data_IF_198559435571
#
_entry.id   IF_198559435571
#
_cell.length_a   1.000
_cell.length_b   1.000
_cell.length_c   1.000
_cell.angle_alpha   90.00
_cell.angle_beta   90.00
_cell.angle_gamma   90.00
#
_symmetry.space_group_name_H-M   'P 1'
#
loop_
_entity.id
_entity.type
_entity.pdbx_description
1 polymer ?
#
# COMPACT_ATOMS: atom_id res chain seq x y z
N UNK A 1 -81.38 -0.23 24.15
CA UNK A 1 -81.11 -0.03 25.59
C UNK A 1 -79.81 0.32 25.25
N UNK A 2 -79.75 1.70 25.81
CA UNK A 2 -79.13 2.05 27.41
C UNK A 2 -78.31 1.25 28.03
N UNK A 3 -76.92 2.57 27.94
CA UNK A 3 -76.94 3.57 28.67
C UNK A 3 -75.55 4.10 29.35
N UNK A 4 -75.32 5.19 29.55
CA UNK A 4 -74.76 5.90 30.05
C UNK A 4 -73.16 5.91 30.91
N UNK A 5 -71.99 6.46 30.59
CA UNK A 5 -71.46 8.00 31.21
C UNK A 5 -71.29 7.59 32.46
N UNK A 6 -69.99 7.85 32.54
CA UNK A 6 -69.49 9.14 33.25
C UNK A 6 -68.14 9.05 33.65
N UNK A 7 -67.00 10.21 32.88
CA UNK A 7 -66.24 11.27 33.91
C UNK A 7 -65.65 11.05 35.31
N UNK A 8 -64.18 11.06 35.35
CA UNK A 8 -63.88 12.29 36.43
C UNK A 8 -62.11 11.87 36.46
N UNK A 9 -61.59 12.68 35.87
CA UNK A 9 -60.42 13.62 36.19
C UNK A 9 -59.43 13.21 36.78
N UNK A 10 -58.30 14.04 36.50
CA UNK A 10 -57.35 14.42 37.55
C UNK A 10 -56.18 13.28 37.64
N UNK A 11 -54.69 13.54 37.81
CA UNK A 11 -53.85 15.03 37.91
C UNK A 11 -52.58 14.35 37.33
N UNK A 12 -52.19 15.25 36.83
CA UNK A 12 -50.37 15.50 37.02
C UNK A 12 -49.54 14.50 37.48
N UNK A 13 -48.38 14.53 36.48
CA UNK A 13 -47.18 13.82 36.35
C UNK A 13 -46.21 14.25 35.33
N UNK A 14 -45.79 15.53 35.62
CA UNK A 14 -44.92 15.91 34.94
C UNK A 14 -43.50 15.93 35.01
N UNK A 15 -43.16 14.24 34.41
CA UNK A 15 -41.81 13.84 34.31
C UNK A 15 -40.54 14.61 33.41
N UNK A 16 -39.09 15.61 33.43
CA UNK A 16 -38.97 15.93 32.84
C UNK A 16 -37.74 14.42 32.33
N UNK A 17 -38.12 14.72 31.12
CA UNK A 17 -36.76 13.42 30.02
C UNK A 17 -35.48 14.52 29.82
N UNK A 18 -34.26 13.67 30.96
CA UNK A 18 -33.14 14.84 30.68
C UNK A 18 -32.61 13.94 29.41
N UNK A 19 -32.68 15.48 28.59
CA UNK A 19 -31.55 14.88 27.36
C UNK A 19 -30.37 14.43 27.59
N UNK A 20 -30.56 13.15 27.18
CA UNK A 20 -28.81 12.39 26.72
C UNK A 20 -28.13 13.01 25.77
N UNK A 21 -27.22 13.66 26.34
CA UNK A 21 -26.21 14.50 25.60
C UNK A 21 -25.49 13.05 24.43
N UNK A 22 -25.58 13.63 23.28
CA UNK A 22 -25.05 13.22 21.97
C UNK A 22 -23.55 13.40 22.60
N UNK A 23 -23.00 12.37 22.71
CA UNK A 23 -21.22 12.76 23.05
C UNK A 23 -21.05 12.22 21.29
N UNK A 24 -20.81 13.42 20.72
CA UNK A 24 -20.03 13.08 19.65
C UNK A 24 -18.29 12.42 19.75
N UNK A 25 -18.52 11.47 19.07
CA UNK A 25 -17.29 10.66 19.16
C UNK A 25 -16.61 11.71 18.44
N UNK A 26 -15.47 12.20 19.14
CA UNK A 26 -14.50 12.78 18.87
C UNK A 26 -13.75 11.73 17.62
N UNK A 27 -13.82 11.95 16.39
CA UNK A 27 -12.66 11.43 15.50
C UNK A 27 -11.20 11.53 16.21
N UNK A 28 -10.70 10.84 17.14
CA UNK A 28 -9.56 11.14 17.37
C UNK A 28 -8.62 11.08 15.57
N UNK A 29 -8.05 12.40 15.61
CA UNK A 29 -7.42 12.82 14.36
C UNK A 29 -5.91 11.65 14.46
N UNK A 30 -5.89 10.45 13.26
CA UNK A 30 -4.73 10.07 12.95
C UNK A 30 -3.72 10.52 13.41
N UNK A 31 -3.20 10.60 14.65
CA UNK A 31 -1.63 11.35 14.96
C UNK A 31 -0.42 10.97 13.18
N UNK A 32 -0.48 11.74 12.72
CA UNK A 32 0.30 11.77 11.77
C UNK A 32 1.71 11.79 12.07
N UNK A 33 2.87 11.31 11.05
CA UNK A 33 4.18 11.17 11.24
C UNK A 33 5.37 11.39 9.93
N UNK A 34 6.23 11.65 10.06
CA UNK A 34 7.28 12.52 9.36
C UNK A 34 7.91 11.08 9.13
N UNK A 35 8.64 11.38 7.92
CA UNK A 35 9.59 10.61 7.71
C UNK A 35 11.00 10.84 8.25
N UNK A 36 11.41 11.78 9.16
CA UNK A 36 12.33 12.19 9.98
C UNK A 36 12.12 11.78 11.01
N UNK A 37 10.84 11.62 11.31
CA UNK A 37 10.53 10.64 12.71
C UNK A 37 10.65 9.06 13.21
N UNK A 38 10.43 8.69 11.61
CA UNK A 38 10.93 7.32 11.06
C UNK A 38 12.08 7.08 10.94
N UNK A 39 13.09 7.75 10.55
CA UNK A 39 14.71 7.85 10.48
C UNK A 39 14.75 7.51 11.68
N UNK A 40 14.29 7.98 13.12
CA UNK A 40 15.01 8.39 14.01
C UNK A 40 14.41 6.77 14.70
N UNK A 41 13.61 6.26 14.56
CA UNK A 41 13.13 4.74 14.99
C UNK A 41 14.53 4.12 14.64
N UNK A 42 14.41 2.93 15.64
CA UNK A 42 15.72 1.73 16.27
C UNK A 42 14.32 0.42 15.12
N UNK A 43 13.05 0.36 14.68
CA UNK A 43 12.24 -0.02 14.43
C UNK A 43 11.20 0.57 13.30
N UNK A 44 11.21 0.37 12.58
CA UNK A 44 10.42 0.98 11.90
C UNK A 44 8.73 -0.43 11.44
N UNK A 45 7.37 0.10 12.21
CA UNK A 45 6.38 -0.91 11.80
C UNK A 45 5.50 -0.56 10.98
N UNK A 46 4.39 -1.53 10.25
CA UNK A 46 3.30 -1.35 9.12
C UNK A 46 2.55 -0.11 9.82
N UNK A 47 2.08 0.19 10.72
CA UNK A 47 1.50 1.41 11.62
C UNK A 47 2.23 2.56 11.28
N UNK A 48 3.17 2.73 11.60
CA UNK A 48 4.13 3.96 11.21
C UNK A 48 4.01 4.18 9.75
N UNK A 49 4.36 3.15 8.87
CA UNK A 49 3.86 3.58 7.52
C UNK A 49 2.73 3.99 7.09
N UNK A 50 1.62 3.65 7.50
CA UNK A 50 0.30 4.10 7.41
C UNK A 50 -0.40 5.43 7.68
N UNK A 51 0.98 6.13 8.80
CA UNK A 51 0.44 7.42 9.63
C UNK A 51 1.31 8.63 8.52
N UNK A 52 2.27 8.15 7.22
CA UNK A 52 2.74 8.86 6.41
C UNK A 52 1.72 9.53 5.63
N UNK A 53 2.19 11.01 5.30
CA UNK A 53 0.92 11.47 4.60
C UNK A 53 1.28 12.11 3.13
N UNK A 54 3.01 11.70 2.69
CA UNK A 54 3.44 11.35 1.32
C UNK A 54 4.51 11.03 1.39
N UNK A 55 5.01 10.61 -0.21
CA UNK A 55 5.74 9.82 -0.77
C UNK A 55 7.16 10.24 0.39
N UNK A 56 8.18 9.32 0.88
CA UNK A 56 9.37 9.40 1.41
C UNK A 56 10.45 9.83 0.55
N UNK A 57 11.45 10.64 0.70
CA UNK A 57 12.44 11.47 -0.34
C UNK A 57 13.86 9.81 -0.17
N UNK A 58 13.90 9.46 1.21
CA UNK A 58 14.72 8.25 1.42
C UNK A 58 13.99 7.01 1.78
N UNK A 59 15.03 6.32 2.32
CA UNK A 59 14.91 4.90 2.14
C UNK A 59 15.30 4.75 3.50
N UNK A 60 13.58 4.06 4.51
CA UNK A 60 13.78 3.97 5.91
C UNK A 60 14.56 2.55 6.17
N UNK A 61 15.16 2.17 5.69
CA UNK A 61 16.08 0.89 6.19
C UNK A 61 17.14 0.79 5.10
N UNK A 62 18.27 0.26 5.15
CA UNK A 62 19.37 -0.30 4.67
C UNK A 62 18.90 -1.23 3.96
N UNK A 63 19.81 -1.66 2.66
CA UNK A 63 20.11 -3.06 2.01
C UNK A 63 19.89 -4.03 3.55
N UNK A 64 21.16 -4.17 3.89
CA UNK A 64 21.25 -5.13 5.25
C UNK A 64 20.36 -5.92 6.12
N UNK A 65 19.18 -4.97 5.93
CA UNK A 65 17.79 -4.86 6.85
C UNK A 65 17.13 -6.84 6.43
N UNK A 66 17.50 -7.12 5.30
CA UNK A 66 17.19 -7.79 4.35
C UNK A 66 17.82 -9.15 5.11
N UNK A 67 17.94 -9.46 6.61
CA UNK A 67 18.82 -10.85 6.52
C UNK A 67 17.85 -11.81 6.52
N UNK A 68 16.97 -12.14 5.69
CA UNK A 68 16.37 -13.50 4.66
C UNK A 68 16.26 -13.71 3.28
N UNK A 69 17.44 -12.56 2.76
CA UNK A 69 18.16 -13.08 1.29
C UNK A 69 16.59 -12.94 0.57
N UNK A 70 15.58 -12.58 0.78
CA UNK A 70 14.82 -12.29 0.33
C UNK A 70 14.64 -11.42 -1.19
N UNK A 71 14.53 -12.32 -2.42
CA UNK A 71 14.89 -11.33 -3.56
C UNK A 71 13.98 -12.07 -5.11
N UNK A 72 13.08 -10.52 -5.08
CA UNK A 72 12.35 -10.72 -6.19
C UNK A 72 12.84 -10.92 -7.78
N UNK A 73 12.60 -12.30 -8.48
CA UNK A 73 12.94 -12.43 -9.56
C UNK A 73 12.22 -12.29 -10.86
N UNK A 74 10.96 -12.09 -10.67
CA UNK A 74 10.15 -11.74 -11.83
C UNK A 74 9.16 -10.70 -11.19
N UNK A 75 8.41 -9.94 -11.93
CA UNK A 75 7.23 -9.08 -11.67
C UNK A 75 6.88 -9.13 -13.39
N UNK A 76 5.25 -8.97 -13.22
CA UNK A 76 4.25 -8.95 -14.12
C UNK A 76 3.21 -8.39 -13.53
N UNK A 77 2.81 -7.13 -14.25
CA UNK A 77 1.54 -6.35 -14.52
C UNK A 77 0.67 -6.91 -15.93
N UNK A 78 -0.96 -7.17 -15.36
CA UNK A 78 -1.76 -7.61 -16.43
C UNK A 78 -3.10 -7.06 -16.19
N UNK A 79 -3.84 -6.47 -17.24
CA UNK A 79 -5.11 -6.35 -16.78
C UNK A 79 -6.37 -7.61 -16.79
N UNK A 80 -6.65 -7.39 -15.52
CA UNK A 80 -7.64 -8.61 -14.97
C UNK A 80 -8.77 -8.97 -15.94
N UNK A 81 -9.42 -7.73 -16.46
CA UNK A 81 -10.08 -7.94 -17.55
C UNK A 81 -10.28 -8.55 -18.57
N UNK A 82 -9.42 -8.08 -19.17
CA UNK A 82 -8.60 -8.52 -20.69
C UNK A 82 -7.35 -9.67 -20.68
N UNK A 83 -6.82 -9.89 -19.78
CA UNK A 83 -5.84 -10.51 -19.39
C UNK A 83 -3.99 -9.99 -20.29
N UNK A 84 -4.46 -8.82 -20.47
CA UNK A 84 -3.17 -8.31 -21.44
C UNK A 84 -2.21 -8.16 -20.51
N UNK A 85 -0.92 -8.50 -20.77
CA UNK A 85 -0.15 -7.59 -20.25
C UNK A 85 0.75 -6.61 -20.07
N UNK A 86 0.61 -5.84 -19.40
CA UNK A 86 1.25 -4.66 -19.60
C UNK A 86 2.38 -4.76 -19.39
N UNK A 87 3.16 -4.95 -18.23
CA UNK A 87 4.65 -4.97 -18.06
C UNK A 87 4.68 -6.08 -17.44
N UNK A 88 6.18 -6.73 -17.91
CA UNK A 88 6.54 -8.02 -17.45
C UNK A 88 8.37 -7.58 -17.82
N UNK A 89 9.00 -8.05 -16.07
CA UNK A 89 10.57 -8.27 -16.29
C UNK A 89 10.60 -9.01 -15.21
N UNK A 90 11.81 -10.05 -15.73
CA UNK A 90 12.73 -11.11 -14.89
C UNK A 90 13.83 -10.94 -15.11
N UNK A 91 14.53 -11.78 -13.86
CA UNK A 91 16.39 -11.61 -13.93
C UNK A 91 16.26 -12.80 -14.95
N UNK A 92 17.33 -12.78 -16.16
CA UNK A 92 17.75 -13.78 -16.43
C UNK A 92 18.44 -14.95 -15.55
N UNK A 93 18.02 -16.34 -15.86
CA UNK A 93 17.92 -17.48 -15.66
C UNK A 93 19.70 -18.24 -15.25
N UNK A 94 20.75 -17.33 -15.94
CA UNK A 94 21.83 -17.47 -15.88
C UNK A 94 22.44 -16.13 -16.22
N UNK A 95 22.55 -15.79 -14.93
CA UNK A 95 23.83 -14.40 -14.48
C UNK A 95 25.31 -15.70 -14.74
N UNK A 96 25.82 -15.70 -15.53
CA UNK A 96 26.99 -16.12 -15.55
C UNK A 96 27.92 -14.96 -14.75
N UNK A 97 28.63 -15.24 -13.53
CA UNK A 97 29.20 -14.29 -12.47
C UNK A 97 30.41 -13.41 -12.82
N UNK A 98 30.07 -13.21 -14.23
CA UNK A 98 31.06 -12.15 -14.89
C UNK A 98 30.39 -10.91 -15.96
N UNK A 99 29.15 -10.54 -14.95
CA UNK A 99 28.74 -9.12 -15.55
C UNK A 99 28.20 -8.97 -14.05
N UNK A 100 29.48 -8.41 -13.30
CA UNK A 100 29.35 -7.66 -12.16
C UNK A 100 29.33 -6.39 -12.92
N UNK A 101 28.35 -5.20 -13.21
CA UNK A 101 28.18 -4.22 -13.13
C UNK A 101 28.62 -3.66 -11.92
N UNK A 102 29.58 -3.52 -11.66
CA UNK A 102 30.15 -2.65 -10.36
C UNK A 102 29.67 -1.22 -9.95
N UNK A 103 28.46 -0.99 -10.59
CA UNK A 103 27.52 0.27 -9.73
C UNK A 103 27.30 -0.30 -8.33
N UNK A 104 28.49 0.41 -8.01
CA UNK A 104 28.57 0.97 -6.15
C UNK A 104 27.50 1.61 -5.56
N UNK A 105 26.34 1.64 -6.34
CA UNK A 105 24.80 2.14 -5.70
C UNK A 105 24.00 0.80 -4.82
N UNK A 106 24.65 1.51 -3.34
CA UNK A 106 24.02 0.26 -2.54
C UNK A 106 22.84 0.26 -2.56
N UNK A 107 21.52 0.67 -3.12
CA UNK A 107 20.54 1.20 -3.61
C UNK A 107 19.96 0.07 -5.22
N UNK A 108 20.76 -0.44 -5.82
CA UNK A 108 20.36 -0.50 -7.24
C UNK A 108 19.62 -1.63 -7.03
N UNK A 109 18.69 -1.31 -7.58
CA UNK A 109 17.07 -2.52 -8.01
C UNK A 109 16.13 -2.35 -6.85
N UNK A 110 16.29 -1.35 -5.95
CA UNK A 110 15.61 -0.87 -5.16
C UNK A 110 14.16 0.71 -5.51
N UNK A 111 14.72 1.14 -7.00
CA UNK A 111 14.25 1.67 -7.63
C UNK A 111 13.41 1.40 -9.02
N UNK A 112 11.93 1.56 -9.47
CA UNK A 112 11.97 1.26 -10.67
C UNK A 112 11.12 2.33 -11.00
N UNK A 113 11.21 2.96 -12.38
CA UNK A 113 10.41 4.09 -13.07
C UNK A 113 9.77 2.94 -13.90
N UNK A 114 8.27 3.27 -14.22
CA UNK A 114 7.60 2.56 -14.95
C UNK A 114 7.13 3.88 -16.01
N UNK A 115 6.49 2.96 -17.09
CA UNK A 115 6.37 3.91 -18.60
C UNK A 115 5.04 3.20 -19.28
N UNK A 116 4.02 3.58 -18.90
CA UNK A 116 2.05 3.31 -19.19
C UNK A 116 1.51 4.24 -20.38
N UNK A 117 0.68 3.61 -21.03
CA UNK A 117 0.02 4.60 -21.73
C UNK A 117 -1.06 5.47 -20.81
N UNK A 118 -1.69 6.38 -21.19
CA UNK A 118 -2.41 6.90 -20.40
C UNK A 118 -4.19 6.09 -20.20
N UNK A 119 -4.47 5.02 -21.24
CA UNK A 119 -5.09 4.17 -20.84
C UNK A 119 -5.08 3.14 -19.34
N UNK A 120 -3.80 2.89 -19.08
CA UNK A 120 -3.85 2.10 -17.54
C UNK A 120 -4.01 3.32 -16.68
N UNK A 121 -4.35 4.12 -16.91
CA UNK A 121 -5.22 5.29 -15.45
C UNK A 121 -7.04 4.58 -15.54
N UNK A 122 -6.94 4.47 -16.78
CA UNK A 122 -8.61 3.76 -16.96
C UNK A 122 -8.78 2.51 -16.44
N UNK A 123 -8.00 1.55 -16.04
CA UNK A 123 -8.03 -0.11 -15.59
C UNK A 123 -8.82 0.19 -14.06
N UNK A 124 -9.46 -0.54 -13.54
CA UNK A 124 -10.25 -0.53 -12.16
C UNK A 124 -9.38 -1.51 -11.67
N UNK A 125 -8.86 -2.98 -12.30
CA UNK A 125 -8.46 -3.96 -11.64
C UNK A 125 -7.10 -4.27 -12.28
N UNK A 126 -5.96 -4.49 -11.30
CA UNK A 126 -4.83 -4.53 -12.09
C UNK A 126 -4.25 -6.07 -11.38
N UNK A 127 -3.84 -6.91 -12.09
CA UNK A 127 -3.15 -8.18 -11.11
C UNK A 127 -1.29 -8.19 -11.64
N UNK A 128 -1.02 -8.51 -10.07
CA UNK A 128 0.79 -8.18 -10.08
C UNK A 128 0.80 -9.28 -9.52
N UNK A 129 1.89 -10.20 -10.59
CA UNK A 129 2.12 -11.44 -10.48
C UNK A 129 3.56 -11.26 -10.19
N UNK A 130 4.08 -11.99 -8.67
CA UNK A 130 5.22 -11.58 -8.47
C UNK A 130 6.36 -13.14 -7.80
N UNK A 131 7.20 -12.95 -8.46
CA UNK A 131 8.28 -14.41 -8.00
C UNK A 131 9.34 -13.45 -7.25
N UNK A 132 9.75 -14.29 -6.52
CA UNK A 132 10.53 -14.31 -5.33
C UNK A 132 11.26 -15.73 -4.42
N UNK A 133 12.56 -15.40 -4.27
CA UNK A 133 12.78 -16.41 -3.54
C UNK A 133 13.44 -16.18 -1.90
N UNK A 134 13.61 -16.68 -1.12
CA UNK A 134 14.15 -16.85 0.16
C UNK A 134 15.41 -17.63 0.36
N UNK A 135 16.06 -17.16 1.18
CA UNK A 135 17.09 -17.54 2.03
C UNK A 135 16.95 -18.52 3.14
N UNK A 136 18.05 -19.12 3.62
CA UNK A 136 17.86 -20.26 4.44
C UNK A 136 17.01 -20.09 5.91
N UNK A 137 16.70 -18.94 6.27
CA UNK A 137 15.76 -18.27 7.38
C UNK A 137 14.58 -18.16 6.97
N UNK A 138 13.55 -18.95 7.91
CA UNK A 138 11.99 -19.08 7.82
C UNK A 138 11.41 -17.60 7.60
N UNK A 139 10.88 -16.95 6.80
CA UNK A 139 9.89 -15.73 6.98
C UNK A 139 8.75 -16.14 7.18
N UNK A 140 8.12 -15.48 8.53
CA UNK A 140 7.23 -15.21 9.12
C UNK A 140 5.85 -14.18 8.86
N UNK A 141 4.48 -14.33 8.99
CA UNK A 141 4.30 -13.05 8.98
C UNK A 141 4.44 -12.22 7.60
N UNK A 142 5.11 -12.23 6.29
CA UNK A 142 5.56 -11.73 5.62
C UNK A 142 4.45 -10.67 5.28
N UNK A 143 4.56 -9.44 4.75
CA UNK A 143 4.01 -8.93 4.19
C UNK A 143 4.23 -6.84 3.75
N UNK A 144 3.62 -7.01 2.73
CA UNK A 144 4.08 -5.58 1.95
C UNK A 144 2.60 -4.79 2.61
N UNK A 145 2.96 -3.53 2.35
CA UNK A 145 2.17 -2.58 2.56
C UNK A 145 2.89 -1.22 1.25
N UNK A 146 2.10 -0.76 0.39
CA UNK A 146 2.41 -0.08 -0.96
C UNK A 146 1.11 1.07 -0.82
N UNK A 147 2.20 2.12 -0.76
CA UNK A 147 1.06 3.69 -1.11
C UNK A 147 1.40 4.18 -2.14
N UNK A 148 0.68 4.58 -3.16
CA UNK A 148 0.44 5.11 -4.31
C UNK A 148 -0.27 6.60 -4.09
N UNK A 149 1.06 7.76 -4.19
CA UNK A 149 0.80 9.16 -4.14
C UNK A 149 0.61 9.83 -5.76
N UNK A 150 -0.08 10.95 -6.38
CA UNK A 150 0.81 11.84 -6.77
C UNK A 150 0.73 12.99 -6.35
N UNK A 151 2.07 13.56 -6.48
CA UNK A 151 2.31 14.71 -5.35
C UNK A 151 2.18 14.39 -3.79
N UNK A 152 2.03 15.09 -3.16
CA UNK A 152 1.84 15.17 -2.19
C UNK A 152 0.34 14.57 -1.33
N UNK A 153 -0.44 14.60 -2.38
CA UNK A 153 -2.35 13.39 -2.67
C UNK A 153 -2.18 11.68 -2.69
N UNK A 154 -2.05 11.34 -1.60
CA UNK A 154 -2.02 9.76 -1.42
C UNK A 154 -3.65 9.38 -2.01
N UNK A 155 -3.15 8.50 -3.01
CA UNK A 155 -4.32 7.82 -3.74
C UNK A 155 -5.24 6.77 -3.42
N UNK A 156 -4.12 5.57 -3.19
CA UNK A 156 -4.17 4.64 -2.96
C UNK A 156 -3.68 3.83 -1.47
N UNK A 157 -3.16 3.06 -0.38
CA UNK A 157 -3.41 2.13 0.11
C UNK A 157 -3.76 1.36 -0.44
N UNK A 158 -2.19 0.12 -0.51
CA UNK A 158 -2.88 -1.62 -0.38
C UNK A 158 -1.88 -2.02 0.64
N UNK A 159 -2.21 -3.31 1.22
CA UNK A 159 -2.13 -3.89 2.17
C UNK A 159 -1.90 -5.64 1.76
N UNK A 160 -1.27 -6.27 1.39
CA UNK A 160 -0.77 -7.83 1.21
C UNK A 160 -0.05 -8.50 1.65
N UNK A 161 -0.42 -9.86 2.35
CA UNK A 161 -0.13 -10.85 3.46
C UNK A 161 0.27 -11.55 2.40
N UNK A 162 1.88 -12.13 2.46
CA UNK A 162 2.47 -13.27 2.19
C UNK A 162 2.22 -14.19 2.53
N UNK A 163 2.30 -14.01 4.07
CA UNK A 163 2.34 -15.11 5.20
C UNK A 163 3.79 -15.53 5.43
N UNK A 164 3.56 -16.85 5.68
CA UNK A 164 4.94 -17.61 5.92
C UNK A 164 5.25 -18.61 4.32
N UNK A 165 6.67 -18.02 4.65
CA UNK A 165 7.55 -18.65 3.32
C UNK A 165 8.91 -19.49 3.78
N UNK A 166 9.21 -21.08 3.11
CA UNK A 166 9.40 -21.45 3.63
C UNK A 166 11.07 -21.52 3.04
N UNK A 167 12.06 -21.84 4.32
CA UNK A 167 13.44 -21.39 3.89
C UNK A 167 14.31 -22.15 2.55
N UNK A 168 14.99 -21.36 1.64
CA UNK A 168 15.51 -21.74 0.48
C UNK A 168 14.21 -22.17 -1.05
N UNK A 169 13.16 -21.53 -0.41
CA UNK A 169 12.78 -21.67 -2.04
C UNK A 169 11.84 -20.79 -2.21
N UNK A 170 11.42 -21.21 -3.63
CA UNK A 170 11.13 -19.93 -4.59
C UNK A 170 9.59 -20.26 -4.51
N UNK A 171 8.82 -18.75 -4.79
CA UNK A 171 7.52 -18.55 -4.27
C UNK A 171 6.77 -17.30 -5.40
N UNK A 172 5.61 -17.91 -5.55
CA UNK A 172 4.89 -16.82 -6.50
C UNK A 172 3.51 -16.81 -6.00
N UNK A 173 3.29 -15.25 -6.05
CA UNK A 173 1.65 -15.20 -6.03
C UNK A 173 1.23 -13.96 -6.82
N UNK A 174 0.41 -13.67 -6.64
CA UNK A 174 -0.73 -12.73 -7.37
C UNK A 174 -0.94 -11.44 -6.37
N UNK A 175 -1.13 -10.62 -6.25
CA UNK A 175 -1.81 -9.56 -5.68
C UNK A 175 -2.77 -8.54 -6.59
N UNK A 176 -4.15 -8.30 -6.52
CA UNK A 176 -5.10 -7.84 -7.17
C UNK A 176 -5.06 -5.85 -6.32
N UNK A 177 -5.07 -5.53 -7.42
CA UNK A 177 -5.03 -3.86 -7.15
C UNK A 177 -5.78 -3.77 -7.63
N UNK A 178 -7.12 -3.09 -6.53
CA UNK A 178 -8.18 -2.23 -7.02
C UNK A 178 -7.71 -1.04 -6.96
N UNK A 179 -7.98 0.14 -8.14
CA UNK A 179 -7.49 1.21 -8.17
C UNK A 179 -8.93 1.92 -7.93
N UNK A 180 -8.30 3.31 -7.50
CA UNK A 180 -10.05 4.16 -7.36
C UNK A 180 -10.26 4.93 -8.60
N UNK A 181 -11.26 5.36 -8.54
CA UNK A 181 -11.88 6.26 -9.13
C UNK A 181 -11.02 7.21 -9.77
N UNK A 182 -10.54 7.64 -10.81
CA UNK A 182 -10.07 8.92 -11.20
C UNK A 182 -10.82 9.52 -11.95
N UNK A 183 -11.44 10.90 -11.76
CA UNK A 183 -11.69 11.66 -12.82
C UNK A 183 -11.14 12.21 -13.91
N UNK A 184 -11.64 13.01 -14.86
CA UNK A 184 -11.30 13.54 -16.20
C UNK A 184 -10.10 14.42 -15.84
N UNK A 185 -9.95 15.29 -14.71
CA UNK A 185 -8.83 16.70 -14.63
C UNK A 185 -7.90 15.89 -14.07
N UNK A 186 -8.30 14.35 -12.59
CA UNK A 186 -7.23 14.21 -12.53
C UNK A 186 -6.05 13.61 -13.75
N UNK A 187 -6.79 12.28 -14.23
CA UNK A 187 -6.09 11.86 -15.07
C UNK A 187 -5.08 12.67 -16.29
N UNK A 188 -6.19 13.81 -16.46
CA UNK A 188 -4.93 14.89 -17.29
C UNK A 188 -3.98 15.37 -16.55
N UNK A 189 -3.97 15.95 -15.57
CA UNK A 189 -2.68 16.26 -14.54
C UNK A 189 -1.86 15.02 -14.81
N UNK A 190 -2.09 13.62 -13.95
CA UNK A 190 -1.02 12.68 -13.85
C UNK A 190 -0.09 12.60 -15.64
N UNK A 191 -1.22 12.40 -16.33
CA UNK A 191 -0.65 11.92 -17.78
C UNK A 191 0.66 13.49 -18.25
N UNK A 192 0.00 14.56 -17.84
CA UNK A 192 0.67 15.88 -17.97
C UNK A 192 1.99 16.03 -17.10
N UNK A 193 1.93 15.45 -16.36
CA UNK A 193 3.12 15.54 -15.30
C UNK A 193 4.14 14.20 -15.03
N UNK A 194 4.23 13.99 -15.82
CA UNK A 194 5.16 12.32 -15.64
C UNK A 194 6.19 12.11 -14.20
N UNK A 195 6.15 11.33 -13.94
CA UNK A 195 6.99 11.15 -12.53
C UNK A 195 6.75 11.67 -11.14
N UNK A 196 5.87 12.34 -11.45
CA UNK A 196 5.02 12.87 -10.32
C UNK A 196 3.85 11.95 -9.40
N UNK A 197 3.50 10.65 -9.85
CA UNK A 197 2.99 9.72 -9.11
C UNK A 197 4.44 8.74 -9.35
N UNK A 198 4.16 8.44 -7.58
CA UNK A 198 5.20 8.03 -7.13
C UNK A 198 4.50 6.75 -6.11
N UNK A 199 5.07 5.75 -5.53
CA UNK A 199 5.15 4.64 -4.70
C UNK A 199 5.86 4.73 -3.43
N UNK A 200 5.89 4.35 -2.78
CA UNK A 200 6.48 3.59 -1.46
C UNK A 200 5.79 2.11 -1.36
N UNK A 201 7.21 0.73 -1.93
CA UNK A 201 7.05 -0.14 -1.32
C UNK A 201 7.51 -0.67 0.13
N UNK A 202 7.23 -0.83 0.91
CA UNK A 202 7.40 -1.51 2.49
C UNK A 202 7.37 -3.04 2.54
N UNK A 203 8.59 -4.03 3.00
CA UNK A 203 8.49 -5.25 2.83
C UNK A 203 8.41 -5.55 4.90
N UNK A 204 7.50 -6.30 5.65
CA UNK A 204 8.18 -6.73 7.28
C UNK A 204 7.51 -8.20 7.01
N UNK A 205 8.86 -8.41 7.89
CA UNK A 205 8.79 -9.54 8.29
C UNK A 205 8.47 -9.84 9.99
N UNK A 206 7.15 -10.26 10.44
CA UNK A 206 7.02 -10.25 11.85
C UNK A 206 6.87 -8.22 12.38
N UNK A 207 6.66 -7.97 11.70
CA UNK A 207 5.98 -6.25 11.71
C UNK A 207 7.31 -5.32 11.41
N UNK A 208 8.16 -6.13 11.62
CA UNK A 208 9.73 -5.40 11.14
C UNK A 208 9.99 -4.84 9.89
N UNK A 209 10.08 -3.94 9.32
CA UNK A 209 10.61 -2.91 8.24
C UNK A 209 12.07 -3.73 7.60
N UNK A 210 11.80 -4.67 6.72
CA UNK A 210 13.12 -5.15 6.02
C UNK A 210 13.98 -5.28 4.57
N UNK A 211 12.51 -4.45 4.32
CA UNK A 211 13.03 -3.75 2.39
C UNK A 211 11.86 -2.38 2.28
N UNK A 212 12.57 -1.39 1.69
CA UNK A 212 11.98 -0.71 1.46
C UNK A 212 11.83 -0.54 -0.45
N UNK A 213 11.12 -0.20 -1.51
CA UNK A 213 11.73 -0.06 -2.84
C UNK A 213 10.65 0.88 -2.97
N UNK A 214 10.71 1.84 -3.99
CA UNK A 214 10.69 2.64 -4.84
C UNK A 214 10.24 3.30 -5.86
N UNK A 215 9.09 3.59 -6.05
CA UNK A 215 8.97 3.57 -7.65
C UNK A 215 8.51 4.75 -8.35
N UNK A 216 8.83 5.56 -9.45
CA UNK A 216 7.81 6.52 -9.69
C UNK A 216 7.38 6.21 -10.98
N UNK A 217 5.97 6.75 -11.72
CA UNK A 217 5.81 6.37 -12.85
C UNK A 217 5.15 7.45 -14.39
N UNK A 218 5.25 7.34 -15.11
CA UNK A 218 4.75 8.34 -16.42
C UNK A 218 3.57 7.52 -17.31
N UNK A 219 2.66 8.40 -17.40
CA UNK A 219 1.38 7.84 -18.20
C UNK A 219 1.60 8.52 -20.03
N UNK A 220 2.35 8.78 -20.34
CA UNK A 220 2.54 9.43 -21.38
C UNK A 220 3.14 8.49 -22.72
N UNK A 221 3.54 6.68 -22.37
CA UNK A 221 3.85 6.36 -23.10
C UNK A 221 3.23 5.76 -24.76
#
# INVERSE_FOLDING_TARGET
MSGRSSNSNEDTGRAKKKGGGFLARQSKAKKTITEEELLKKDTVTPDDVLKLTKCTENYLCEPGANIYSIDFTRFKIRDMETGTVLFEIAKPDNIDDEIIDNDDDPNAGRFVRYKFTPEFLKLTTVGATVEFTVGDKPVNNFRMIERHYFRDRLLKNFDFEFGFCIPNSKNTCEHIYEFPPLDIDEVQEMVNHPFETKSDSFYFVDGKLIMHNKADYAYDG
#
